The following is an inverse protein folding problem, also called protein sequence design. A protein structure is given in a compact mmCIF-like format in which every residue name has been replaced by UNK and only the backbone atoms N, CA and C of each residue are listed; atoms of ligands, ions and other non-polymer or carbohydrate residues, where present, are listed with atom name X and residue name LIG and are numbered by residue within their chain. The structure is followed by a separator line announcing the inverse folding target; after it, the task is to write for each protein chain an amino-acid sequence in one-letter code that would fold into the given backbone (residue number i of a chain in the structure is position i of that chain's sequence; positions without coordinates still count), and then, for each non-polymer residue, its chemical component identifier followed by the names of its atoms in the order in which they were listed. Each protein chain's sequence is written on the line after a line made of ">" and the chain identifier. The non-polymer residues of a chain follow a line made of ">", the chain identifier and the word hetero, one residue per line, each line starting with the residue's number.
data_IF_577086813633
#
_entry.id   IF_577086813633
#
_cell.length_a   1.000
_cell.length_b   1.000
_cell.length_c   1.000
_cell.angle_alpha   90.00
_cell.angle_beta   90.00
_cell.angle_gamma   90.00
#
_symmetry.space_group_name_H-M   'P 1'
#
loop_
_entity.id
_entity.type
_entity.pdbx_description
1 polymer ?
#
# COMPACT_ATOMS: atom_id res chain seq x y z
N UNK A 1 5.56 -6.10 4.00
CA UNK A 1 4.78 -5.95 2.78
C UNK A 1 2.86 -6.28 3.33
N UNK A 2 3.12 -7.67 4.01
CA UNK A 2 1.63 -8.69 4.22
C UNK A 2 0.69 -7.49 5.22
N UNK A 3 1.43 -6.92 6.07
CA UNK A 3 0.65 -6.55 6.97
C UNK A 3 -0.34 -5.38 6.30
N UNK A 4 0.02 -4.68 5.35
CA UNK A 4 -0.98 -3.83 4.40
C UNK A 4 -1.57 -4.63 3.64
N UNK A 5 -1.43 -5.86 2.75
CA UNK A 5 -2.33 -6.25 2.62
C UNK A 5 -3.24 -7.54 3.23
N UNK A 6 -2.70 -7.44 4.46
CA UNK A 6 -3.86 -8.12 5.43
C UNK A 6 -5.27 -6.97 5.62
N UNK A 7 -4.27 -6.19 5.71
CA UNK A 7 -5.25 -4.62 6.34
C UNK A 7 -5.73 -3.97 4.91
N UNK A 8 -5.90 -4.25 3.75
CA UNK A 8 -6.84 -4.09 3.01
C UNK A 8 -7.59 -5.29 2.88
N UNK A 9 -7.80 -6.52 3.49
CA UNK A 9 -8.74 -7.37 3.19
C UNK A 9 -9.95 -7.35 4.20
N UNK A 10 -9.23 -7.07 5.58
CA UNK A 10 -10.34 -6.78 6.44
C UNK A 10 -11.05 -5.42 6.40
N UNK A 11 -10.38 -4.42 5.89
CA UNK A 11 -11.29 -3.31 5.00
C UNK A 11 -11.78 -3.90 4.48
N UNK A 12 -11.82 -4.16 3.45
CA UNK A 12 -13.17 -4.86 2.33
C UNK A 12 -14.20 -5.72 2.90
N UNK A 13 -13.82 -5.85 4.48
CA UNK A 13 -15.17 -7.04 4.76
C UNK A 13 -16.19 -6.18 5.29
N UNK A 14 -15.93 -4.50 5.64
CA UNK A 14 -17.03 -3.47 5.72
C UNK A 14 -17.64 -2.75 5.18
N UNK A 15 -18.64 -1.82 5.10
CA UNK A 15 -18.45 -0.88 4.43
C UNK A 15 -18.23 0.55 5.36
N UNK A 16 -17.17 1.51 5.19
CA UNK A 16 -16.76 2.39 6.04
C UNK A 16 -17.09 3.67 5.62
N UNK A 17 -17.32 3.68 4.55
CA UNK A 17 -18.50 5.34 3.73
C UNK A 17 -19.59 5.33 3.45
N UNK A 18 -20.80 3.98 4.40
CA UNK A 18 -21.94 4.59 4.12
C UNK A 18 -22.94 4.44 2.51
N UNK A 19 -21.62 3.54 1.83
CA UNK A 19 -22.11 3.84 0.33
C UNK A 19 -22.66 2.22 0.19
N UNK A 20 -23.19 1.20 0.96
CA UNK A 20 -23.18 -0.17 0.92
C UNK A 20 -22.78 -0.55 -0.17
N UNK A 21 -21.54 -0.66 -0.04
CA UNK A 21 -20.44 -1.34 -1.06
C UNK A 21 -19.20 -1.58 -0.40
N UNK A 22 -18.51 -2.70 -0.44
CA UNK A 22 -17.34 -3.08 0.26
C UNK A 22 -16.47 -2.56 -1.09
N UNK A 23 -15.53 -1.53 -0.87
CA UNK A 23 -14.21 -1.46 -1.34
C UNK A 23 -12.53 -1.66 -0.62
N UNK A 24 -11.24 -1.36 -1.62
CA UNK A 24 -10.56 -1.50 -0.90
C UNK A 24 -10.30 -0.11 -0.21
N UNK A 25 -9.31 0.27 0.83
CA UNK A 25 -9.00 1.87 1.04
C UNK A 25 -8.19 2.15 0.37
N UNK A 26 -8.12 4.18 0.06
CA UNK A 26 -7.08 4.54 -0.83
C UNK A 26 -6.30 5.05 -0.75
N UNK A 27 -6.22 4.91 0.87
CA UNK A 27 -5.09 5.39 2.02
C UNK A 27 -4.64 4.83 2.83
N UNK A 28 -3.24 5.02 3.20
CA UNK A 28 -2.84 4.27 4.36
C UNK A 28 -3.14 4.45 5.74
N UNK A 29 -3.11 6.28 5.93
CA UNK A 29 -3.69 7.13 6.82
C UNK A 29 -5.40 7.72 6.56
N UNK A 30 -6.41 7.39 7.23
CA UNK A 30 -7.78 8.38 6.85
C UNK A 30 -7.43 9.60 6.94
N UNK A 31 -8.22 10.46 6.10
CA UNK A 31 -8.79 12.04 6.41
C UNK A 31 -8.98 12.08 8.11
N UNK A 32 -9.17 13.21 8.60
CA UNK A 32 -9.47 13.61 9.80
C UNK A 32 -11.29 13.62 9.76
N UNK A 33 -11.30 12.40 10.75
CA UNK A 33 -12.86 12.06 10.80
C UNK A 33 -13.46 11.77 10.10
N UNK A 34 -12.61 10.83 9.51
CA UNK A 34 -13.10 9.85 8.30
C UNK A 34 -12.11 8.79 8.51
N UNK A 35 -13.11 7.38 7.56
CA UNK A 35 -12.44 6.21 8.01
C UNK A 35 -12.62 5.48 5.88
N UNK A 36 -11.53 6.36 5.85
CA UNK A 36 -11.53 6.22 4.14
C UNK A 36 -9.35 5.61 3.31
N UNK A 37 -9.13 5.56 4.97
CA UNK A 37 -7.72 4.63 4.89
C UNK A 37 -7.89 3.11 6.19
N UNK A 38 -6.30 2.91 6.04
CA UNK A 38 -6.29 1.90 6.52
C UNK A 38 -5.90 1.89 8.11
N UNK A 39 -5.49 3.38 8.44
CA UNK A 39 -5.82 3.38 10.05
C UNK A 39 -6.31 4.84 10.15
N UNK A 40 -7.22 4.82 11.27
CA UNK A 40 -7.70 5.70 12.19
C UNK A 40 -8.00 5.83 13.38
N UNK A 41 -7.55 7.29 14.28
CA UNK A 41 -7.86 7.11 15.77
C UNK A 41 -9.23 6.58 16.38
N UNK A 42 -8.97 5.57 17.24
CA UNK A 42 -10.23 5.06 17.70
C UNK A 42 -10.05 5.21 19.75
N UNK A 43 -11.33 5.63 20.01
CA UNK A 43 -11.55 5.47 21.23
C UNK A 43 -11.39 3.80 22.10
N UNK A 44 -11.39 4.17 23.38
CA UNK A 44 -11.44 2.46 23.94
C UNK A 44 -12.48 1.70 23.61
N UNK A 45 -13.40 2.02 23.09
CA UNK A 45 -14.78 1.25 22.88
C UNK A 45 -14.84 1.13 21.49
N UNK A 46 -13.93 1.77 20.42
CA UNK A 46 -14.26 1.90 19.18
C UNK A 46 -13.64 0.31 18.56
N UNK A 47 -14.15 -0.06 17.11
CA UNK A 47 -13.72 -1.00 16.33
C UNK A 47 -12.13 -0.30 15.83
N UNK A 48 -11.13 -1.23 16.16
CA UNK A 48 -9.88 -0.46 15.78
C UNK A 48 -9.80 -0.98 14.31
N UNK A 49 -9.11 0.94 14.00
CA UNK A 49 -8.47 0.30 12.39
C UNK A 49 -8.11 -0.76 11.57
N UNK A 50 -7.46 -1.20 10.29
CA UNK A 50 -7.19 -2.59 10.53
C UNK A 50 -5.32 -2.19 10.35
N UNK A 51 -4.74 -0.85 10.31
CA UNK A 51 -3.41 -0.92 10.67
C UNK A 51 -3.38 0.21 12.35
N UNK A 52 -2.08 -0.18 12.57
CA UNK A 52 -2.35 0.60 14.16
C UNK A 52 -1.36 1.78 13.68
N UNK A 53 -1.54 2.51 14.64
CA UNK A 53 -0.88 4.41 14.66
C UNK A 53 0.69 4.25 14.17
N UNK A 54 1.32 3.22 13.64
CA UNK A 54 2.68 2.80 13.65
C UNK A 54 2.69 3.38 12.33
N UNK A 55 1.80 3.04 11.50
CA UNK A 55 1.73 3.28 10.34
C UNK A 55 1.13 4.77 9.77
N UNK A 56 1.17 5.87 10.59
CA UNK A 56 0.35 7.23 10.49
C UNK A 56 1.36 7.90 9.83
N UNK A 57 2.76 7.43 9.88
CA UNK A 57 4.11 8.15 9.20
C UNK A 57 4.73 7.47 7.80
N UNK A 58 3.92 6.09 8.00
CA UNK A 58 4.46 5.47 7.14
C UNK A 58 4.08 5.85 5.54
N UNK A 59 3.21 6.20 5.24
CA UNK A 59 3.10 7.01 4.05
C UNK A 59 3.83 7.55 2.89
N UNK A 60 3.78 7.58 1.83
CA UNK A 60 4.40 8.30 0.98
C UNK A 60 4.67 9.96 0.80
N UNK A 61 3.59 10.73 1.45
CA UNK A 61 3.23 11.54 1.77
C UNK A 61 3.96 12.74 2.91
N UNK A 62 4.61 11.10 3.74
CA UNK A 62 5.13 11.54 5.32
C UNK A 62 6.65 11.21 5.39
N UNK A 63 7.46 11.55 3.78
CA UNK A 63 8.92 11.46 3.67
C UNK A 63 10.05 11.80 4.62
N UNK A 64 9.81 12.60 5.58
CA UNK A 64 10.53 13.56 6.54
C UNK A 64 10.54 12.74 7.58
N UNK A 65 9.70 11.41 7.69
CA UNK A 65 9.53 10.93 9.27
C UNK A 65 10.45 9.32 9.32
N UNK A 66 9.85 8.40 10.17
CA UNK A 66 10.76 7.58 10.24
C UNK A 66 10.45 6.02 9.42
N UNK A 67 9.49 6.93 8.96
CA UNK A 67 8.43 5.34 8.10
C UNK A 67 7.78 4.03 9.01
N UNK A 68 7.10 2.87 8.52
CA UNK A 68 7.22 1.72 9.39
C UNK A 68 8.00 0.64 8.88
N UNK A 69 8.80 1.01 10.21
CA UNK A 69 10.04 -0.56 10.31
C UNK A 69 11.18 -0.19 9.42
N UNK A 70 11.78 1.18 8.89
CA UNK A 70 12.41 1.42 8.48
C UNK A 70 12.09 1.87 6.88
N UNK A 71 10.82 1.35 6.10
CA UNK A 71 10.32 1.75 4.64
C UNK A 71 9.29 2.80 4.87
N UNK A 72 9.07 3.39 3.75
CA UNK A 72 7.98 4.24 3.05
C UNK A 72 6.98 2.78 2.24
N UNK A 73 5.77 3.33 2.34
CA UNK A 73 4.73 2.68 1.30
C UNK A 73 4.10 3.25 0.97
N UNK A 74 3.69 2.80 -0.23
CA UNK A 74 2.53 3.96 -1.09
C UNK A 74 1.71 2.73 -1.85
N UNK A 75 -0.16 3.06 -1.69
CA UNK A 75 -0.64 2.73 -2.24
C UNK A 75 -0.46 2.78 -3.48
N UNK A 76 -1.00 1.47 -4.84
CA UNK A 76 -1.08 2.06 -5.85
C UNK A 76 -2.50 1.14 -6.87
N UNK A 77 -2.82 1.98 -7.14
CA UNK A 77 -4.49 1.80 -8.18
C UNK A 77 -4.96 0.95 -9.06
N UNK A 78 -3.39 0.81 -9.67
CA UNK A 78 -3.90 0.00 -11.15
C UNK A 78 -2.62 -0.83 -11.25
N UNK A 79 -2.81 -1.93 -11.83
CA UNK A 79 -1.60 -2.58 -12.57
C UNK A 79 -1.09 -2.31 -14.05
N UNK A 80 0.06 -2.46 -14.38
CA UNK A 80 0.76 -2.60 -15.64
C UNK A 80 0.57 -3.79 -16.38
N UNK A 81 1.05 -4.01 -17.85
CA UNK A 81 1.32 -5.17 -18.84
C UNK A 81 1.47 -6.02 -18.06
N UNK A 82 3.20 -6.47 -16.64
CA UNK A 82 3.71 -7.39 -16.85
C UNK A 82 2.97 -7.79 -15.52
N UNK A 83 1.81 -7.13 -14.27
CA UNK A 83 1.26 -7.99 -13.76
C UNK A 83 0.02 -9.21 -14.07
N UNK A 84 0.18 -9.93 -13.53
CA UNK A 84 -0.76 -11.55 -13.91
C UNK A 84 -2.09 -10.48 -14.14
N UNK A 85 -2.81 -11.10 -15.45
CA UNK A 85 -3.99 -10.34 -15.54
C UNK A 85 -3.84 -9.61 -16.37
N UNK A 86 -2.84 -8.81 -16.88
CA UNK A 86 -2.38 -7.44 -17.83
C UNK A 86 -3.10 -5.89 -17.35
N UNK A 87 -2.80 -4.94 -17.83
CA UNK A 87 -2.90 -3.48 -18.02
C UNK A 87 -4.49 -3.74 -17.39
N UNK A 88 -4.78 -2.91 -15.99
CA UNK A 88 -5.93 -2.25 -15.78
C UNK A 88 -6.00 -1.04 -14.79
N UNK A 89 -6.92 -0.47 -14.52
CA UNK A 89 -7.45 0.25 -13.40
C UNK A 89 -8.31 -0.23 -12.10
N UNK A 90 -8.27 -0.39 -11.11
CA UNK A 90 -8.26 -1.04 -10.18
C UNK A 90 -9.78 0.07 -9.38
N UNK A 91 -9.64 1.41 -9.86
CA UNK A 91 -10.93 2.06 -9.60
C UNK A 91 -12.15 2.11 -10.38
N UNK A 92 -13.35 2.20 -9.91
CA UNK A 92 -14.33 2.07 -10.91
C UNK A 92 -15.31 2.14 -9.92
N UNK A 93 -15.77 3.80 -10.27
CA UNK A 93 -16.97 4.75 -10.22
C UNK A 93 -16.55 5.09 -8.63
N UNK A 94 -15.01 5.44 -8.76
CA UNK A 94 -14.73 6.48 -7.31
C UNK A 94 -13.42 5.71 -6.28
N UNK A 95 -14.47 4.68 -6.38
CA UNK A 95 -14.33 2.89 -5.81
C UNK A 95 -12.85 2.49 -5.61
N UNK A 96 -12.12 1.83 -4.99
CA UNK A 96 -10.81 0.77 -5.68
C UNK A 96 -11.82 -0.69 -5.62
N UNK A 97 -11.89 -1.40 -6.30
CA UNK A 97 -13.16 -2.09 -6.33
C UNK A 97 -11.70 -3.69 -7.35
N UNK A 98 -11.18 -3.07 -8.03
CA UNK A 98 -10.35 -4.09 -9.22
C UNK A 98 -9.19 -4.69 -8.08
N UNK A 99 -9.10 -4.60 -7.17
CA UNK A 99 -7.73 -4.75 -6.26
C UNK A 99 -6.86 -3.72 -5.63
N UNK A 100 -5.55 -4.13 -5.29
CA UNK A 100 -4.78 -2.64 -5.06
C UNK A 100 -3.52 -3.39 -5.41
N UNK A 101 -2.58 -2.59 -4.93
CA UNK A 101 -0.98 -2.48 -5.10
C UNK A 101 -0.38 -1.58 -4.18
N UNK A 102 0.92 -2.23 -3.49
CA UNK A 102 1.49 -1.70 -2.90
C UNK A 102 2.98 -1.53 -2.70
N UNK A 103 3.62 -0.37 -3.24
CA UNK A 103 5.23 -0.68 -3.31
C UNK A 103 5.40 -0.41 -2.07
N UNK A 104 6.43 -0.26 -1.48
CA UNK A 104 7.70 -0.30 0.03
C UNK A 104 9.08 -0.22 -0.73
N UNK A 105 9.33 1.22 -0.17
CA UNK A 105 11.14 1.41 -0.31
C UNK A 105 11.51 1.90 1.12
N UNK A 106 13.11 2.00 1.44
CA UNK A 106 13.76 2.19 2.37
C UNK A 106 13.63 3.86 2.82
N UNK A 107 13.37 4.32 4.01
CA UNK A 107 13.46 5.43 4.27
C UNK A 107 14.82 5.87 3.72
N UNK A 108 15.91 5.45 4.18
CA UNK A 108 17.39 5.78 3.57
C UNK A 108 17.98 4.64 2.90
N UNK A 109 18.11 4.77 1.81
CA UNK A 109 19.08 3.51 0.54
C UNK A 109 20.05 3.29 1.49
N UNK A 110 20.61 1.97 1.44
CA UNK A 110 21.67 1.18 2.19
C UNK A 110 21.82 1.62 3.35
N UNK A 111 21.23 2.47 4.38
CA UNK A 111 20.97 2.05 5.90
C UNK A 111 19.96 1.54 6.33
N UNK A 112 19.02 1.63 6.00
CA UNK A 112 17.17 0.97 6.55
C UNK A 112 16.81 -0.03 5.67
N UNK A 113 17.83 -0.27 4.38
CA UNK A 113 17.21 -1.53 3.39
C UNK A 113 18.16 -0.97 1.96
N UNK A 114 17.98 -1.67 1.01
CA UNK A 114 18.01 -2.09 -0.39
C UNK A 114 17.52 -2.25 -1.13
N UNK A 115 16.85 -2.99 -0.79
CA UNK A 115 15.19 -3.64 -1.50
C UNK A 115 14.02 -2.70 -0.99
N UNK A 116 13.36 -2.65 -2.79
CA UNK A 116 11.81 -1.93 -2.43
C UNK A 116 11.01 -3.41 -2.94
N UNK A 117 9.92 -3.23 -2.41
CA UNK A 117 8.85 -4.66 -2.63
C UNK A 117 7.70 -4.13 -3.50
N UNK A 118 7.19 -4.80 -3.89
CA UNK A 118 5.51 -4.69 -4.44
C UNK A 118 5.21 -6.04 -4.23
N UNK A 119 3.77 -5.94 -3.54
CA UNK A 119 2.34 -6.84 -3.83
C UNK A 119 1.24 -6.36 -4.30
N UNK A 120 0.47 -6.82 -4.71
CA UNK A 120 -0.99 -6.99 -5.47
C UNK A 120 -2.26 -8.10 -3.88
N UNK A 121 -3.19 -7.62 -4.73
CA UNK A 121 -4.47 -8.30 -3.68
C UNK A 121 -3.81 -9.92 -4.17
N UNK A 122 -3.51 -10.16 -4.89
CA UNK A 122 -2.93 -11.38 -5.21
C UNK A 122 -2.16 -12.08 -4.05
N UNK A 123 -1.42 -11.40 -3.47
CA UNK A 123 -0.65 -11.63 -2.38
C UNK A 123 1.09 -12.14 -2.20
N UNK A 124 0.92 -12.44 -3.93
CA UNK A 124 2.59 -12.32 -4.47
C UNK A 124 3.65 -11.44 -4.12
N UNK A 125 4.91 -11.54 -3.50
CA UNK A 125 5.57 -10.23 -3.11
C UNK A 125 6.86 -10.61 -3.93
N UNK A 126 7.13 -9.27 -4.80
CA UNK A 126 7.84 -9.19 -5.38
C UNK A 126 9.20 -8.14 -4.92
N UNK A 127 10.78 -8.29 -5.23
CA UNK A 127 10.97 -7.09 -4.70
C UNK A 127 11.95 -7.28 -5.90
N UNK A 128 12.95 -5.74 -5.61
CA UNK A 128 13.85 -5.53 -6.11
C UNK A 128 14.85 -3.64 -5.85
N UNK A 129 16.11 -4.02 -6.71
CA UNK A 129 16.88 -2.92 -5.87
C UNK A 129 16.59 -1.83 -6.76
N UNK A 130 15.93 -0.77 -6.55
CA UNK A 130 15.93 0.92 -7.14
C UNK A 130 16.88 1.81 -7.37
N UNK A 131 18.21 1.06 -6.51
CA UNK A 131 19.58 2.15 -6.47
C UNK A 131 19.35 3.28 -5.22
N UNK A 132 20.08 3.80 -5.44
CA UNK A 132 20.18 5.09 -4.38
C UNK A 132 18.91 5.86 -4.99
N UNK A 133 18.86 6.27 -6.13
CA UNK A 133 17.17 7.21 -6.40
C UNK A 133 15.84 6.44 -5.72
N UNK A 134 16.10 5.13 -5.38
CA UNK A 134 14.84 4.74 -5.29
C UNK A 134 13.72 5.21 -4.66
N UNK A 135 13.74 5.86 -3.97
CA UNK A 135 12.93 6.81 -2.90
C UNK A 135 11.92 7.60 -4.17
N UNK A 136 12.36 7.92 -5.31
CA UNK A 136 11.98 8.84 -6.19
C UNK A 136 11.34 8.14 -6.87
N UNK A 137 12.01 7.18 -7.49
CA UNK A 137 11.30 6.30 -8.49
C UNK A 137 9.92 5.61 -8.06
N UNK A 138 10.52 4.97 -6.78
CA UNK A 138 8.87 4.48 -6.25
C UNK A 138 7.68 5.54 -5.79
N UNK A 139 8.45 6.53 -5.24
CA UNK A 139 6.86 7.44 -5.17
C UNK A 139 5.81 8.73 -6.82
N UNK A 140 7.47 8.35 -7.62
CA UNK A 140 6.57 8.38 -9.22
C UNK A 140 5.75 7.30 -9.59
N UNK A 141 5.78 5.63 -9.22
CA UNK A 141 4.69 4.71 -9.22
C UNK A 141 3.70 4.62 -9.39
N UNK A 142 2.70 4.71 -10.28
CA UNK A 142 1.43 4.37 -10.14
C UNK A 142 0.79 3.34 -10.32
N UNK A 143 1.22 2.33 -10.94
CA UNK A 143 0.78 0.91 -11.18
C UNK A 143 2.25 -0.19 -10.45
N UNK A 144 1.24 -1.37 -9.85
CA UNK A 144 1.89 -2.75 -10.08
C UNK A 144 2.29 -3.19 -11.38
N UNK A 145 3.85 -2.95 -11.36
CA UNK A 145 3.86 -3.70 -12.69
C UNK A 145 5.32 -4.32 -12.25
N UNK A 146 5.19 -6.01 -11.80
CA UNK A 146 6.37 -6.45 -11.77
C UNK A 146 6.92 -7.30 -13.14
N UNK A 147 7.77 -6.19 -13.95
CA UNK A 147 8.34 -6.20 -15.12
C UNK A 147 9.47 -7.00 -14.77
N UNK A 148 10.43 -7.62 -15.93
CA UNK A 148 11.51 -8.72 -16.02
C UNK A 148 12.18 -8.43 -14.77
N UNK A 149 12.47 -7.12 -14.55
CA UNK A 149 13.83 -6.53 -13.26
C UNK A 149 13.17 -6.49 -12.28
N UNK A 150 11.93 -7.26 -11.78
CA UNK A 150 11.32 -7.64 -10.69
C UNK A 150 11.91 -9.44 -10.09
N UNK A 151 12.00 -9.49 -8.76
CA UNK A 151 12.25 -11.05 -8.61
C UNK A 151 11.03 -11.24 -7.58
N UNK A 152 10.67 -12.56 -7.91
CA UNK A 152 9.50 -13.04 -6.70
C UNK A 152 10.07 -13.73 -5.17
N UNK A 153 9.42 -13.03 -4.31
CA UNK A 153 9.84 -13.55 -3.57
C UNK A 153 9.17 -14.62 -2.50
N UNK A 154 10.50 -15.88 -2.41
CA UNK A 154 9.77 -17.06 -2.51
C UNK A 154 9.59 -17.27 -0.59
N UNK A 155 8.45 -18.11 -0.15
CA UNK A 155 8.34 -18.19 1.46
C UNK A 155 9.96 -18.65 2.06
#
# INVERSE_FOLDING_TARGET
>A
MLAIYDAQREYAETDHDDSGVLNYATKLSSSPGKRDGLYWPTGSDDKPSPLGAAFMTAGARNTGQTGYNGYHYKLLTSQGPHAPGGAYDYVAHGKLFGGFGVIAWPVRYGDTGIKSFMVSHAGQVYERDLGPDGAKKAATTTSFDPGPAWTKVSP
#
